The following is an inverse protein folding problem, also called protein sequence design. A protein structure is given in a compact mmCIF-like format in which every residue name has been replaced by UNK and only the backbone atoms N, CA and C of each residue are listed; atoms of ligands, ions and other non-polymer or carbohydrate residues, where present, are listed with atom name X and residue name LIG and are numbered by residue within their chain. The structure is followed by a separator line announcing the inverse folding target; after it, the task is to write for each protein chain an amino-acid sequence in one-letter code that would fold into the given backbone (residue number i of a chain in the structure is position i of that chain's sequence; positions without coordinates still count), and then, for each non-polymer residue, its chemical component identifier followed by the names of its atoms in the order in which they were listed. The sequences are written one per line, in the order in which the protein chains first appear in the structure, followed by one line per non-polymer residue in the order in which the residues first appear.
data_IF_834911218146
#
_entry.id   IF_834911218146
#
_cell.length_a   1.000
_cell.length_b   1.000
_cell.length_c   1.000
_cell.angle_alpha   90.00
_cell.angle_beta   90.00
_cell.angle_gamma   90.00
#
_symmetry.space_group_name_H-M   'P 1'
#
loop_
_entity.id
_entity.type
_entity.pdbx_description
1 polymer ?
#
# COMPACT_ATOMS: atom_id res chain seq x y z
N UNK A 1 63.23 28.24 15.52
CA UNK A 1 63.01 27.94 14.40
C UNK A 1 62.20 27.27 13.27
N UNK A 2 61.61 27.69 12.89
CA UNK A 2 61.03 29.47 12.62
C UNK A 2 59.74 28.35 11.85
N UNK A 3 58.59 29.33 12.28
CA UNK A 3 57.84 29.93 11.69
C UNK A 3 56.85 29.24 9.94
N UNK A 4 55.66 29.57 10.24
CA UNK A 4 54.79 30.34 9.92
C UNK A 4 53.61 30.45 11.14
N UNK A 5 53.48 31.85 11.58
CA UNK A 5 52.41 32.57 11.94
C UNK A 5 51.38 33.48 11.72
N UNK A 6 50.04 32.98 12.48
CA UNK A 6 49.28 33.74 12.98
C UNK A 6 48.50 35.06 11.56
N UNK A 7 47.44 35.95 12.07
CA UNK A 7 47.01 36.18 13.46
C UNK A 7 44.95 35.90 13.86
N UNK A 8 45.23 36.19 15.02
CA UNK A 8 44.25 36.49 15.59
C UNK A 8 43.79 38.09 16.03
N UNK A 9 42.39 37.87 16.18
CA UNK A 9 41.97 39.35 16.05
C UNK A 9 40.49 39.20 16.65
N UNK A 10 40.84 39.81 18.19
CA UNK A 10 39.74 40.26 19.10
C UNK A 10 38.46 40.50 18.31
N UNK A 11 37.10 39.98 18.17
CA UNK A 11 35.82 40.41 18.07
C UNK A 11 35.32 40.55 19.68
N UNK A 12 35.11 41.70 19.61
CA UNK A 12 34.14 42.89 21.03
C UNK A 12 33.19 42.41 20.81
N UNK A 13 32.49 41.58 22.52
CA UNK A 13 31.14 41.33 23.26
C UNK A 13 30.88 43.33 22.38
N UNK A 14 29.46 43.42 21.83
CA UNK A 14 28.95 44.32 21.24
C UNK A 14 27.10 44.07 21.70
N UNK A 15 27.01 44.39 23.11
CA UNK A 15 25.64 44.58 23.72
C UNK A 15 25.18 45.33 22.29
N UNK A 16 23.98 44.60 21.70
CA UNK A 16 22.51 46.04 21.32
C UNK A 16 21.70 46.71 22.13
N UNK A 17 21.23 47.53 22.09
CA UNK A 17 21.20 49.24 22.97
C UNK A 17 19.36 49.10 23.56
N UNK A 18 19.39 48.92 24.32
CA UNK A 18 18.30 49.44 25.25
C UNK A 18 17.01 50.62 24.65
N UNK A 19 16.73 50.22 23.94
CA UNK A 19 15.29 51.29 23.68
C UNK A 19 14.12 50.99 24.43
N UNK A 20 13.81 51.96 25.44
CA UNK A 20 12.76 51.98 26.17
C UNK A 20 11.37 52.72 25.28
N UNK A 21 10.44 52.20 25.01
CA UNK A 21 9.24 53.20 24.96
C UNK A 21 8.20 51.98 25.75
N UNK A 22 7.65 52.76 26.81
CA UNK A 22 6.21 52.81 27.48
C UNK A 22 5.09 53.18 26.60
N UNK A 23 4.19 52.31 25.91
CA UNK A 23 3.21 53.13 25.90
C UNK A 23 2.56 51.91 25.91
N UNK A 24 1.11 51.90 27.21
CA UNK A 24 -0.09 51.09 27.69
C UNK A 24 -0.69 51.47 26.57
N UNK A 25 -1.77 50.51 25.75
CA UNK A 25 -2.84 49.61 25.19
C UNK A 25 -3.31 49.15 25.46
N UNK A 26 -4.24 48.88 26.54
CA UNK A 26 -5.03 47.44 26.55
C UNK A 26 -5.94 47.35 25.01
N UNK A 27 -5.58 46.53 24.07
CA UNK A 27 -6.60 45.93 23.17
C UNK A 27 -6.98 44.89 23.51
N UNK A 28 -8.23 44.19 24.08
CA UNK A 28 -9.29 43.36 24.49
C UNK A 28 -9.48 42.53 23.16
N UNK A 29 -9.46 41.32 22.38
CA UNK A 29 -9.57 41.11 21.32
C UNK A 29 -11.45 40.66 21.36
N UNK A 30 -12.19 41.66 21.21
CA UNK A 30 -13.82 41.59 20.91
C UNK A 30 -13.91 40.79 19.54
N UNK A 31 -13.96 39.59 19.96
CA UNK A 31 -15.11 38.47 19.26
C UNK A 31 -16.11 38.62 18.93
N UNK A 32 -16.58 39.07 17.78
CA UNK A 32 -18.04 39.54 17.61
C UNK A 32 -18.09 37.80 16.75
N UNK A 33 -18.79 36.87 17.62
CA UNK A 33 -19.07 35.68 16.64
C UNK A 33 -21.01 36.57 16.26
N UNK A 34 -21.52 36.94 15.42
CA UNK A 34 -22.47 36.65 14.66
C UNK A 34 -22.83 34.92 14.39
N UNK A 35 -24.00 34.58 15.24
CA UNK A 35 -24.82 33.33 15.58
C UNK A 35 -25.65 33.32 13.84
N UNK A 36 -25.64 32.01 13.52
CA UNK A 36 -26.66 31.75 13.05
C UNK A 36 -26.71 30.20 12.54
N UNK A 37 -27.29 29.60 12.66
CA UNK A 37 -27.70 27.82 12.12
C UNK A 37 -26.67 26.68 12.19
N UNK A 38 -26.80 26.07 12.89
CA UNK A 38 -26.68 24.68 12.50
C UNK A 38 -26.00 23.61 13.89
N UNK A 39 -26.53 23.81 15.16
CA UNK A 39 -25.88 23.50 16.47
C UNK A 39 -26.27 23.12 17.79
N UNK A 40 -27.32 22.42 17.24
CA UNK A 40 -28.58 22.20 18.15
C UNK A 40 -28.67 20.43 18.22
N UNK A 41 -28.12 19.90 17.55
CA UNK A 41 -27.45 18.27 17.67
C UNK A 41 -26.73 17.67 18.22
N UNK A 42 -25.59 17.86 17.76
CA UNK A 42 -24.31 17.91 18.47
C UNK A 42 -23.67 18.38 19.60
N UNK A 43 -24.18 19.20 20.08
CA UNK A 43 -24.21 19.63 21.36
C UNK A 43 -24.67 18.51 22.59
N UNK A 44 -26.03 18.57 22.21
CA UNK A 44 -26.76 17.72 23.32
C UNK A 44 -25.95 16.12 23.22
N UNK A 45 -25.30 15.69 22.23
CA UNK A 45 -24.63 14.41 22.50
C UNK A 45 -23.53 14.69 23.03
N UNK A 46 -22.69 15.59 22.72
CA UNK A 46 -21.47 16.08 23.52
C UNK A 46 -21.16 15.98 25.33
N UNK A 47 -22.33 16.52 25.37
CA UNK A 47 -23.20 17.05 26.86
C UNK A 47 -23.44 15.72 27.83
N UNK A 48 -23.84 14.66 26.53
CA UNK A 48 -24.47 13.33 27.33
C UNK A 48 -22.92 12.42 27.68
N UNK A 49 -22.67 12.28 26.34
CA UNK A 49 -20.88 11.78 26.53
C UNK A 49 -19.92 12.45 27.57
N UNK A 50 -20.30 13.84 27.96
CA UNK A 50 -19.57 14.47 29.07
C UNK A 50 -20.09 13.99 30.42
N UNK A 51 -21.74 13.99 30.18
CA UNK A 51 -22.27 13.65 31.75
C UNK A 51 -22.29 11.94 31.91
N UNK A 52 -22.42 11.07 31.02
CA UNK A 52 -21.61 9.65 31.14
C UNK A 52 -20.61 9.57 31.70
N UNK A 53 -19.26 10.47 31.14
CA UNK A 53 -17.98 10.32 31.60
C UNK A 53 -17.48 10.66 32.48
N UNK A 54 -18.38 12.18 32.98
CA UNK A 54 -17.89 12.31 34.61
C UNK A 54 -18.76 11.39 35.58
N UNK A 55 -19.81 10.87 35.20
CA UNK A 55 -20.51 10.02 36.35
C UNK A 55 -19.63 8.67 36.36
N UNK A 56 -19.19 8.17 34.77
CA UNK A 56 -18.35 6.62 34.88
C UNK A 56 -17.02 7.24 35.43
N UNK A 57 -16.30 8.17 35.05
CA UNK A 57 -14.99 7.97 35.31
C UNK A 57 -14.18 9.11 36.72
N UNK A 58 -15.32 10.14 36.91
CA UNK A 58 -14.57 10.19 38.33
C UNK A 58 -13.16 11.15 38.29
N UNK A 59 -12.91 11.77 39.07
CA UNK A 59 -11.18 12.21 38.64
C UNK A 59 -10.60 11.51 38.83
N UNK A 60 -10.35 10.10 39.04
CA UNK A 60 -9.64 8.53 39.12
C UNK A 60 -9.96 7.78 38.03
N UNK A 61 -8.81 6.68 38.21
CA UNK A 61 -8.95 5.84 36.84
C UNK A 61 -9.98 5.11 37.14
N UNK A 62 -10.43 4.50 35.77
CA UNK A 62 -11.97 3.98 35.95
C UNK A 62 -12.12 2.40 36.50
N UNK A 63 -13.49 2.33 37.14
CA UNK A 63 -13.77 1.42 37.90
C UNK A 63 -12.83 0.12 37.32
N UNK A 64 -12.13 -0.89 38.23
CA UNK A 64 -11.43 -2.10 37.81
C UNK A 64 -12.81 -3.30 36.67
N UNK A 65 -13.68 -3.18 37.32
CA UNK A 65 -15.07 -3.94 36.63
C UNK A 65 -15.59 -2.96 35.14
N UNK A 66 -15.49 -1.86 35.28
CA UNK A 66 -16.03 -1.46 34.07
C UNK A 66 -15.31 -1.72 33.03
N UNK A 67 -13.73 -1.50 33.24
CA UNK A 67 -12.28 -2.02 32.52
C UNK A 67 -12.47 -3.16 32.20
N UNK A 68 -12.53 -4.68 33.22
CA UNK A 68 -12.72 -5.85 32.87
C UNK A 68 -13.51 -6.01 31.79
N UNK A 69 -14.76 -5.40 31.76
CA UNK A 69 -15.88 -5.58 30.76
C UNK A 69 -15.56 -5.06 29.87
N UNK A 70 -15.20 -3.86 29.54
CA UNK A 70 -14.77 -3.02 28.69
C UNK A 70 -13.79 -4.43 27.63
N UNK A 71 -12.76 -4.48 28.39
CA UNK A 71 -11.60 -5.79 27.63
C UNK A 71 -12.62 -6.86 27.34
N UNK A 72 -13.34 -7.70 28.27
CA UNK A 72 -14.17 -8.72 27.28
C UNK A 72 -14.79 -8.52 26.08
N UNK A 73 -15.51 -7.55 26.67
CA UNK A 73 -16.50 -7.15 25.35
C UNK A 73 -15.52 -7.34 24.03
N UNK A 74 -14.65 -6.40 24.07
CA UNK A 74 -13.73 -5.74 22.91
C UNK A 74 -12.80 -7.43 22.33
N UNK A 75 -12.39 -7.95 23.23
CA UNK A 75 -11.66 -9.08 23.08
C UNK A 75 -12.67 -10.25 22.23
N UNK A 76 -13.49 -10.32 22.70
CA UNK A 76 -14.45 -11.83 22.02
C UNK A 76 -14.88 -10.68 20.95
N UNK A 77 -15.71 -10.06 20.82
CA UNK A 77 -16.24 -9.02 19.39
C UNK A 77 -14.93 -9.28 18.16
N UNK A 78 -13.81 -8.70 18.74
CA UNK A 78 -12.34 -8.28 18.23
C UNK A 78 -12.04 -10.14 17.17
N UNK A 79 -12.17 -11.37 17.76
CA UNK A 79 -12.15 -12.98 18.13
C UNK A 79 -13.18 -13.41 16.95
N UNK A 80 -14.53 -12.80 17.43
CA UNK A 80 -15.43 -13.03 16.46
C UNK A 80 -15.10 -12.89 14.84
N UNK A 81 -14.57 -11.41 14.94
CA UNK A 81 -14.69 -10.42 13.71
C UNK A 81 -13.61 -11.25 12.64
N UNK A 82 -12.33 -11.51 13.74
CA UNK A 82 -10.73 -12.07 12.92
C UNK A 82 -11.21 -13.24 12.03
N UNK A 83 -12.27 -14.50 12.92
CA UNK A 83 -12.49 -15.48 12.47
C UNK A 83 -13.47 -15.52 10.62
N UNK A 84 -13.54 -14.27 10.79
CA UNK A 84 -14.39 -14.16 9.05
C UNK A 84 -13.63 -13.36 7.88
N UNK A 85 -12.62 -12.20 9.06
CA UNK A 85 -12.26 -11.59 7.60
C UNK A 85 -10.81 -12.05 7.78
N UNK A 86 -9.71 -12.62 8.64
CA UNK A 86 -8.59 -13.81 9.02
C UNK A 86 -9.00 -14.52 9.03
N UNK A 87 -9.21 -15.69 8.12
CA UNK A 87 -9.37 -17.25 8.35
C UNK A 87 -8.00 -17.72 9.23
N UNK A 88 -7.92 -18.38 10.16
CA UNK A 88 -6.48 -18.85 10.99
C UNK A 88 -6.74 -20.24 10.78
N UNK A 89 -5.32 -20.77 10.98
CA UNK A 89 -5.58 -22.54 11.66
C UNK A 89 -5.64 -22.10 12.99
N UNK A 90 -5.69 -23.42 13.71
CA UNK A 90 -5.46 -23.70 15.26
C UNK A 90 -4.36 -23.03 15.90
N UNK A 91 -3.48 -22.53 15.56
CA UNK A 91 -2.59 -21.82 15.97
C UNK A 91 -2.22 -20.43 16.08
N UNK A 92 -3.37 -19.48 15.43
CA UNK A 92 -3.24 -18.75 15.21
C UNK A 92 -2.94 -17.82 14.04
N UNK A 93 -1.95 -18.92 13.00
CA UNK A 93 -1.83 -18.28 11.86
C UNK A 93 -2.82 -18.14 10.98
N UNK A 94 -2.83 -16.75 10.38
CA UNK A 94 -3.61 -16.42 8.67
C UNK A 94 -3.36 -17.31 7.62
N UNK A 95 -4.13 -17.69 7.13
CA UNK A 95 -4.49 -18.53 5.98
C UNK A 95 -5.32 -17.52 4.75
N UNK A 96 -4.86 -17.67 3.48
CA UNK A 96 -5.47 -16.52 3.03
C UNK A 96 -6.18 -17.50 1.60
N UNK A 97 -7.25 -17.15 1.94
CA UNK A 97 -8.75 -18.22 0.74
C UNK A 97 -8.08 -17.60 -0.54
N UNK A 98 -8.03 -18.90 -1.44
CA UNK A 98 -7.71 -18.81 -2.99
C UNK A 98 -8.09 -18.54 -3.98
N UNK A 99 -7.95 -17.72 -4.83
CA UNK A 99 -9.07 -17.04 -5.99
C UNK A 99 -9.51 -18.12 -6.65
N UNK A 100 -10.85 -17.48 -7.01
CA UNK A 100 -11.98 -18.33 -7.27
C UNK A 100 -11.52 -18.97 -8.97
N UNK A 101 -11.60 -17.44 -9.83
CA UNK A 101 -11.37 -17.73 -11.31
C UNK A 101 -9.72 -17.33 -11.76
N UNK A 102 -9.32 -18.60 -11.90
CA UNK A 102 -8.34 -19.11 -12.63
C UNK A 102 -8.06 -18.90 -14.24
N UNK A 103 -6.75 -18.45 -14.65
CA UNK A 103 -7.24 -18.36 -16.33
C UNK A 103 -7.45 -19.17 -17.25
N UNK A 104 -8.53 -19.57 -17.51
CA UNK A 104 -8.70 -21.25 -18.49
C UNK A 104 -7.63 -21.24 -19.54
N UNK A 105 -7.04 -22.30 -19.90
CA UNK A 105 -6.17 -22.29 -21.31
C UNK A 105 -6.55 -21.49 -22.25
N UNK A 106 -8.18 -21.36 -22.74
CA UNK A 106 -8.42 -20.78 -23.59
C UNK A 106 -8.14 -19.32 -23.58
N UNK A 107 -7.30 -18.28 -23.84
CA UNK A 107 -6.55 -17.13 -23.93
C UNK A 107 -7.39 -16.47 -24.73
N UNK A 108 -7.87 -15.20 -24.60
CA UNK A 108 -8.68 -14.30 -24.88
C UNK A 108 -7.36 -13.61 -25.87
N UNK A 109 -9.06 -13.60 -27.19
CA UNK A 109 -8.27 -13.49 -28.44
C UNK A 109 -7.77 -12.22 -28.58
N UNK A 110 -7.19 -11.39 -29.87
CA UNK A 110 -7.41 -9.83 -30.21
C UNK A 110 -8.58 -9.63 -30.16
N UNK A 111 -9.37 -10.13 -30.33
CA UNK A 111 -10.59 -9.30 -30.80
C UNK A 111 -11.68 -9.35 -29.39
N UNK A 112 -11.38 -9.99 -28.08
CA UNK A 112 -11.50 -9.74 -26.75
C UNK A 112 -11.41 -8.16 -26.03
N UNK A 113 -12.66 -7.92 -26.26
CA UNK A 113 -12.78 -6.13 -25.67
C UNK A 113 -12.53 -6.30 -23.77
N UNK A 114 -11.14 -6.63 -23.55
CA UNK A 114 -10.68 -6.65 -21.98
C UNK A 114 -10.97 -5.35 -20.82
N UNK A 115 -11.37 -5.35 -19.53
CA UNK A 115 -11.18 -4.79 -18.95
C UNK A 115 -10.45 -4.53 -17.40
N UNK A 116 -9.91 -3.97 -17.01
CA UNK A 116 -9.22 -4.54 -15.45
C UNK A 116 -10.32 -3.69 -14.31
N UNK A 117 -10.02 -4.24 -13.30
CA UNK A 117 -10.77 -3.84 -12.07
C UNK A 117 -9.45 -3.79 -10.83
N UNK A 118 -8.95 -2.64 -10.44
CA UNK A 118 -8.21 -2.53 -9.24
C UNK A 118 -9.00 -1.92 -8.03
N UNK A 119 -7.99 -1.99 -7.11
CA UNK A 119 -7.73 -1.04 -6.18
C UNK A 119 -6.48 -0.70 -5.69
N UNK A 120 -6.10 0.40 -5.71
CA UNK A 120 -4.66 1.25 -5.56
C UNK A 120 -4.39 0.58 -4.25
N UNK A 121 -4.96 0.20 -3.16
CA UNK A 121 -4.36 0.07 -1.52
C UNK A 121 -4.08 -1.65 -1.94
N UNK A 122 -4.56 -2.48 -2.59
CA UNK A 122 -4.31 -3.84 -3.03
C UNK A 122 -2.90 -4.54 -3.39
N UNK A 123 -2.15 -5.01 -2.98
CA UNK A 123 -0.41 -5.16 -3.90
C UNK A 123 -0.75 -5.83 -5.09
N UNK A 124 -1.78 -6.72 -5.16
CA UNK A 124 -2.05 -8.06 -5.75
C UNK A 124 -2.93 -7.50 -7.00
N UNK A 125 -3.54 -6.17 -6.99
CA UNK A 125 -4.04 -5.68 -8.14
C UNK A 125 -3.11 -4.58 -8.42
N UNK A 126 -2.22 -4.18 -7.40
CA UNK A 126 -0.85 -3.58 -8.47
C UNK A 126 0.11 -3.78 -9.08
N UNK A 127 0.58 -5.14 -8.84
CA UNK A 127 1.09 -6.51 -9.69
C UNK A 127 0.77 -6.25 -11.31
N UNK A 128 -0.23 -6.37 -11.45
CA UNK A 128 -1.29 -5.85 -12.59
C UNK A 128 -1.35 -4.58 -13.41
N UNK A 129 -1.35 -3.31 -12.36
CA UNK A 129 -1.21 -2.44 -12.94
C UNK A 129 0.84 -1.73 -13.73
N UNK A 130 1.27 -2.26 -12.63
CA UNK A 130 2.95 -2.63 -13.40
C UNK A 130 3.14 -3.20 -14.08
N UNK A 131 2.52 -4.32 -14.26
CA UNK A 131 3.14 -5.21 -15.98
C UNK A 131 2.14 -4.31 -17.08
N UNK A 132 1.20 -3.84 -17.11
CA UNK A 132 0.22 -3.03 -17.54
C UNK A 132 1.33 -1.76 -18.41
N UNK A 133 1.61 -1.31 -17.20
CA UNK A 133 2.56 0.05 -17.60
C UNK A 133 3.77 -0.37 -18.29
N UNK A 134 4.82 -1.41 -17.71
CA UNK A 134 5.69 -1.81 -18.45
C UNK A 134 5.47 -2.42 -20.17
N UNK A 135 4.46 -3.23 -20.08
CA UNK A 135 4.04 -3.58 -21.50
C UNK A 135 3.29 -2.69 -22.45
N UNK A 136 2.92 -1.69 -22.24
CA UNK A 136 2.51 -0.54 -22.38
C UNK A 136 0.88 -0.84 -23.23
N UNK A 137 0.42 -1.62 -21.96
CA UNK A 137 -1.51 -2.08 -22.26
C UNK A 137 -2.30 -1.23 -22.01
N UNK A 138 -1.72 0.61 -21.94
CA UNK A 138 -3.07 1.02 -21.30
C UNK A 138 -4.09 1.32 -22.13
N UNK A 139 -3.93 1.29 -23.38
CA UNK A 139 -4.87 1.40 -24.23
C UNK A 139 -5.63 0.15 -25.01
N UNK A 140 -5.19 -1.10 -24.71
CA UNK A 140 -5.62 -2.32 -24.67
C UNK A 140 -6.38 -2.68 -23.73
N UNK A 141 -5.82 -2.63 -22.45
CA UNK A 141 -6.67 -3.12 -21.07
C UNK A 141 -6.92 -1.70 -20.33
N UNK A 142 -8.16 -0.97 -20.87
CA UNK A 142 -8.58 -0.08 -19.62
C UNK A 142 -9.18 -0.38 -18.22
N UNK A 143 -8.90 0.67 -17.43
CA UNK A 143 -9.13 0.26 -16.18
C UNK A 143 -10.08 0.75 -14.76
N UNK A 144 -11.07 0.31 -14.53
CA UNK A 144 -11.86 1.19 -13.50
C UNK A 144 -11.10 0.60 -12.24
N UNK A 145 -10.88 1.93 -11.03
CA UNK A 145 -9.73 1.92 -10.49
C UNK A 145 -11.20 2.49 -8.82
N UNK A 146 -10.97 0.87 -8.24
CA UNK A 146 -12.18 1.12 -6.53
C UNK A 146 -11.18 1.88 -5.70
N UNK A 147 -11.85 2.37 -4.92
CA UNK A 147 -11.62 3.10 -3.36
C UNK A 147 -11.98 1.39 -2.50
N UNK A 148 -11.98 2.03 -0.84
CA UNK A 148 -12.38 0.91 -0.34
C UNK A 148 -13.64 1.36 0.43
N UNK A 149 -14.92 0.79 0.56
CA UNK A 149 -16.12 1.43 0.87
C UNK A 149 -15.57 0.90 2.89
N UNK A 150 -16.80 1.67 3.53
CA UNK A 150 -16.74 1.13 4.64
C UNK A 150 -17.15 -0.10 5.57
N UNK A 151 -17.66 -0.63 4.51
CA UNK A 151 -18.51 -2.39 4.92
C UNK A 151 -17.22 -3.18 4.47
N UNK A 152 -16.15 -2.18 4.24
CA UNK A 152 -14.92 -3.19 3.49
C UNK A 152 -15.02 -3.67 1.75
N UNK A 153 -15.98 -3.29 1.25
CA UNK A 153 -16.35 -3.72 -0.10
C UNK A 153 -15.36 -2.95 -0.94
N UNK A 154 -15.35 -2.73 -1.97
CA UNK A 154 -14.89 -2.00 -3.29
C UNK A 154 -15.49 -1.34 -4.08
N UNK A 155 -15.71 0.00 -4.04
CA UNK A 155 -16.41 1.31 -4.16
C UNK A 155 -15.70 2.12 -5.72
N UNK A 156 -16.79 1.99 -6.50
CA UNK A 156 -16.68 2.99 -7.20
C UNK A 156 -17.03 4.25 -7.08
N UNK A 157 -16.18 5.14 -6.94
CA UNK A 157 -16.27 6.95 -6.78
C UNK A 157 -15.22 7.32 -7.17
N UNK A 158 -15.44 8.74 -7.56
CA UNK A 158 -14.71 9.41 -7.47
C UNK A 158 -14.45 10.38 -6.69
N UNK A 159 -12.74 10.06 -5.87
CA UNK A 159 -12.03 10.39 -4.46
C UNK A 159 -10.76 11.30 -5.51
N UNK A 160 -10.90 13.33 -5.22
CA UNK A 160 -9.83 13.45 -6.19
C UNK A 160 -8.64 13.19 -4.79
N UNK A 161 -7.92 12.39 -4.98
CA UNK A 161 -6.86 12.05 -4.14
C UNK A 161 -5.40 13.17 -4.95
N UNK A 162 -5.42 14.62 -4.06
CA UNK A 162 -4.14 15.60 -4.56
C UNK A 162 -5.07 16.26 -5.27
N UNK A 163 -3.95 17.65 -5.72
CA UNK A 163 -4.28 18.65 -6.54
C UNK A 163 -4.04 17.88 -7.20
N UNK A 164 -4.08 18.14 -8.79
CA UNK A 164 -3.87 17.83 -10.18
C UNK A 164 -2.53 18.42 -11.00
N UNK A 165 -1.79 18.98 -9.84
CA UNK A 165 -0.16 19.48 -9.84
C UNK A 165 0.63 18.36 -9.53
N UNK A 166 1.49 17.83 -9.70
CA UNK A 166 2.58 18.32 -10.49
C UNK A 166 2.74 17.50 -11.73
N UNK A 167 2.58 16.22 -11.69
CA UNK A 167 2.88 15.21 -13.26
C UNK A 167 1.76 14.62 -13.54
N UNK A 168 0.46 14.77 -13.99
CA UNK A 168 -0.77 14.47 -14.27
C UNK A 168 -1.16 12.65 -14.67
N UNK A 169 -0.35 11.86 -13.85
CA UNK A 169 -0.22 11.22 -14.65
C UNK A 169 -0.48 9.60 -13.52
N UNK A 170 -0.30 10.33 -11.88
CA UNK A 170 -0.26 9.45 -10.98
C UNK A 170 -2.32 8.75 -11.07
N UNK A 171 -2.45 7.53 -11.09
CA UNK A 171 -4.26 6.80 -10.94
C UNK A 171 -4.38 7.24 -9.58
N UNK A 172 -5.71 7.14 -10.04
CA UNK A 172 -6.70 7.83 -8.94
C UNK A 172 -8.21 7.33 -8.87
N UNK A 173 -8.78 6.44 -7.82
CA UNK A 173 -10.04 6.03 -8.35
C UNK A 173 -10.99 6.67 -9.17
N UNK A 174 -11.84 5.70 -9.75
CA UNK A 174 -12.65 5.99 -10.86
C UNK A 174 -14.11 5.38 -10.56
N UNK A 175 -15.01 6.34 -11.07
CA UNK A 175 -16.29 5.48 -11.61
C UNK A 175 -16.31 4.34 -12.62
N UNK A 176 -16.95 3.29 -11.85
CA UNK A 176 -17.02 1.95 -13.41
C UNK A 176 -17.18 2.74 -14.45
N UNK A 177 -16.28 2.17 -15.20
CA UNK A 177 -16.37 3.04 -16.95
C UNK A 177 -16.86 1.54 -17.85
N UNK A 178 -17.60 0.64 -17.69
CA UNK A 178 -18.16 -0.29 -18.40
C UNK A 178 -19.08 -0.32 -17.95
N UNK A 179 -19.56 -0.82 -16.57
CA UNK A 179 -20.78 -1.43 -16.32
C UNK A 179 -21.84 -0.57 -15.32
N UNK A 180 -21.11 0.41 -14.96
CA UNK A 180 -21.83 1.80 -13.88
C UNK A 180 -22.52 1.12 -12.62
N UNK A 181 -21.40 0.27 -12.01
CA UNK A 181 -21.85 -0.42 -11.00
C UNK A 181 -21.21 0.37 -9.77
N UNK A 182 -21.66 0.32 -8.86
CA UNK A 182 -21.50 1.09 -7.78
C UNK A 182 -20.61 0.31 -7.07
N UNK A 183 -20.13 -0.73 -7.08
CA UNK A 183 -19.16 -1.58 -6.08
C UNK A 183 -18.87 -2.84 -7.06
N UNK A 184 -17.77 -3.78 -6.76
CA UNK A 184 -16.89 -4.94 -7.59
C UNK A 184 -18.47 -5.61 -7.13
N UNK A 185 -18.86 -6.03 -6.12
CA UNK A 185 -19.86 -6.81 -5.93
C UNK A 185 -20.98 -7.00 -6.68
N UNK A 186 -21.54 -5.96 -7.40
CA UNK A 186 -22.33 -5.62 -7.93
C UNK A 186 -21.82 -6.21 -9.88
N UNK A 187 -21.01 -5.80 -9.98
CA UNK A 187 -19.75 -6.50 -11.38
C UNK A 187 -19.74 -7.83 -11.29
N UNK A 188 -19.16 -8.63 -10.26
CA UNK A 188 -19.35 -10.29 -10.28
C UNK A 188 -20.64 -10.91 -9.95
N UNK A 189 -21.73 -9.74 -9.87
CA UNK A 189 -23.41 -10.17 -10.07
C UNK A 189 -23.71 -10.23 -11.64
N UNK A 190 -23.19 -9.47 -12.20
CA UNK A 190 -23.50 -9.66 -13.45
C UNK A 190 -23.19 -10.26 -14.49
N UNK A 191 -22.39 -11.43 -13.97
CA UNK A 191 -21.85 -12.58 -14.62
C UNK A 191 -23.33 -13.51 -14.85
N UNK A 192 -22.61 -14.30 -15.89
CA UNK A 192 -23.98 -15.25 -16.56
C UNK A 192 -23.93 -16.40 -15.04
N UNK A 193 -25.37 -16.47 -14.40
CA UNK A 193 -25.83 -17.06 -13.51
C UNK A 193 -25.35 -16.38 -11.41
N UNK A 194 -24.70 -15.16 -11.65
CA UNK A 194 -24.22 -14.45 -11.24
C UNK A 194 -23.01 -14.83 -9.80
N UNK A 195 -22.61 -14.04 -8.79
CA UNK A 195 -21.68 -14.75 -8.17
C UNK A 195 -21.84 -13.71 -6.75
N UNK A 196 -21.84 -14.78 -5.46
CA UNK A 196 -22.14 -13.85 -4.63
C UNK A 196 -21.37 -14.52 -3.54
N UNK A 197 -19.62 -15.12 -4.06
CA UNK A 197 -18.99 -14.92 -2.96
C UNK A 197 -17.80 -13.56 -3.12
N UNK A 198 -16.66 -14.16 -2.37
CA UNK A 198 -15.94 -12.83 -2.09
C UNK A 198 -15.40 -12.15 -3.67
N UNK A 199 -15.67 -10.71 -3.61
CA UNK A 199 -15.37 -10.03 -4.79
C UNK A 199 -14.22 -9.26 -4.79
N UNK A 200 -13.12 -9.64 -5.38
CA UNK A 200 -11.68 -9.24 -4.96
C UNK A 200 -10.86 -8.46 -6.05
N UNK A 201 -9.93 -7.75 -6.06
CA UNK A 201 -9.10 -7.20 -6.60
C UNK A 201 -8.20 -8.27 -6.79
N UNK A 202 -7.23 -7.94 -7.90
CA UNK A 202 -7.94 -7.75 -8.96
C UNK A 202 -8.84 -8.56 -10.03
N UNK A 203 -9.79 -8.07 -10.92
CA UNK A 203 -10.17 -8.78 -11.70
C UNK A 203 -10.15 -7.92 -13.02
N UNK A 204 -9.74 -9.22 -14.04
CA UNK A 204 -10.04 -9.10 -15.36
C UNK A 204 -11.13 -9.71 -15.94
N UNK A 205 -11.47 -8.90 -16.93
CA UNK A 205 -13.33 -9.20 -16.71
C UNK A 205 -13.14 -8.80 -18.87
N UNK A 206 -14.46 -10.07 -19.50
CA UNK A 206 -14.60 -9.63 -20.64
C UNK A 206 -15.95 -8.86 -20.58
N UNK A 207 -15.69 -7.66 -21.02
CA UNK A 207 -16.55 -6.86 -21.39
C UNK A 207 -18.23 -7.72 -22.34
N UNK A 208 -18.17 -8.09 -23.37
CA UNK A 208 -18.73 -8.66 -24.06
C UNK A 208 -19.65 -9.76 -23.31
N UNK A 209 -18.52 -10.52 -23.04
CA UNK A 209 -19.55 -11.47 -22.30
C UNK A 209 -20.19 -11.81 -21.15
N UNK A 210 -19.30 -10.36 -20.27
CA UNK A 210 -20.10 -9.68 -19.35
C UNK A 210 -19.48 -11.21 -17.84
N UNK A 211 -18.01 -11.39 -18.56
CA UNK A 211 -17.61 -12.62 -17.79
C UNK A 211 -16.56 -12.32 -17.06
N UNK A 212 -16.41 -12.80 -15.32
CA UNK A 212 -14.51 -13.01 -14.92
C UNK A 212 -14.12 -14.27 -15.78
N UNK A 213 -12.90 -13.50 -16.13
CA UNK A 213 -11.62 -13.76 -17.12
C UNK A 213 -10.77 -14.85 -15.92
N UNK A 214 -10.55 -13.65 -15.08
CA UNK A 214 -9.54 -14.31 -14.09
C UNK A 214 -9.42 -13.63 -12.88
N UNK A 215 -9.63 -13.66 -11.90
CA UNK A 215 -9.19 -12.80 -10.08
C UNK A 215 -8.28 -13.46 -9.54
N UNK A 216 -7.00 -14.09 -10.14
CA UNK A 216 -5.65 -14.28 -9.53
C UNK A 216 -4.35 -13.24 -10.57
N UNK A 217 -3.44 -13.18 -9.11
CA UNK A 217 -3.34 -11.79 -10.01
C UNK A 217 -1.97 -12.30 -10.68
N UNK A 218 -1.55 -13.31 -10.19
CA UNK A 218 -0.34 -13.69 -11.18
C UNK A 218 -0.58 -14.17 -12.74
N UNK A 219 -1.09 -15.18 -12.35
CA UNK A 219 -1.99 -15.55 -13.96
C UNK A 219 -2.49 -14.43 -14.83
N UNK A 220 -2.61 -12.99 -14.44
CA UNK A 220 -3.13 -12.21 -14.81
C UNK A 220 -2.06 -11.50 -15.36
N UNK A 221 -0.75 -11.20 -14.93
CA UNK A 221 0.34 -10.60 -15.39
C UNK A 221 1.65 -11.68 -16.36
N UNK A 222 0.84 -13.19 -15.71
CA UNK A 222 1.54 -13.99 -16.70
C UNK A 222 0.81 -13.48 -18.67
N UNK A 223 -0.27 -13.46 -18.45
CA UNK A 223 -1.69 -13.18 -19.55
C UNK A 223 -0.91 -11.79 -19.93
N UNK A 224 -0.65 -10.55 -19.36
CA UNK A 224 -0.19 -9.62 -19.98
C UNK A 224 0.91 -9.54 -20.43
N UNK A 225 2.08 -10.41 -19.72
CA UNK A 225 3.63 -10.68 -20.50
C UNK A 225 3.43 -11.27 -21.60
N UNK A 226 2.69 -12.12 -21.90
CA UNK A 226 3.36 -13.00 -23.15
C UNK A 226 1.76 -13.16 -24.24
N UNK A 227 0.50 -13.12 -23.77
CA UNK A 227 -0.54 -13.65 -24.68
C UNK A 227 -1.46 -12.30 -24.97
N UNK A 228 -0.56 -10.76 -24.30
CA UNK A 228 -0.95 -9.81 -24.96
C UNK A 228 0.01 -8.90 -25.99
N UNK A 229 0.71 -9.85 -26.54
CA UNK A 229 1.95 -9.26 -27.24
C UNK A 229 1.54 -7.97 -28.45
N UNK A 230 0.51 -9.25 -29.09
CA UNK A 230 0.11 -8.23 -30.30
C UNK A 230 -0.70 -7.23 -30.07
N UNK A 231 -0.62 -6.83 -28.89
CA UNK A 231 -1.69 -4.83 -28.23
C UNK A 231 -0.97 -4.54 -27.53
N UNK A 232 0.16 -4.98 -27.39
CA UNK A 232 1.53 -4.07 -26.33
C UNK A 232 2.27 -3.76 -26.99
N UNK A 233 2.80 -1.93 -26.69
CA UNK A 233 3.57 -0.82 -27.16
C UNK A 233 4.93 -1.79 -26.96
N UNK A 234 5.28 -2.55 -26.12
CA UNK A 234 6.88 -2.84 -25.96
C UNK A 234 6.60 -4.50 -26.10
N UNK A 235 5.98 -5.22 -27.23
CA UNK A 235 6.22 -6.88 -27.48
C UNK A 235 7.25 -7.19 -27.15
N UNK A 236 8.46 -6.92 -26.91
CA UNK A 236 9.92 -7.11 -26.93
C UNK A 236 10.15 -7.63 -25.73
N UNK A 237 9.77 -6.68 -24.53
CA UNK A 237 10.08 -7.02 -23.04
C UNK A 237 8.94 -8.13 -22.63
N UNK A 238 9.94 -9.28 -22.36
CA UNK A 238 9.84 -10.57 -22.04
C UNK A 238 10.29 -10.52 -20.35
N UNK A 239 9.01 -9.92 -19.34
CA UNK A 239 9.30 -10.16 -17.92
C UNK A 239 9.31 -11.77 -17.16
N UNK A 240 9.11 -13.18 -17.99
CA UNK A 240 9.05 -14.22 -17.28
C UNK A 240 9.66 -15.35 -18.70
N UNK A 241 10.72 -14.80 -19.28
CA UNK A 241 11.65 -15.52 -20.24
C UNK A 241 12.11 -16.94 -19.59
N UNK A 242 11.97 -17.86 -20.50
CA UNK A 242 12.06 -19.02 -20.46
C UNK A 242 13.20 -19.61 -19.74
N UNK A 243 14.56 -19.20 -19.88
CA UNK A 243 15.43 -20.04 -19.38
C UNK A 243 15.75 -19.15 -17.81
N UNK A 244 14.62 -18.18 -17.15
CA UNK A 244 14.85 -17.75 -15.66
C UNK A 244 13.68 -18.49 -14.89
N UNK A 245 12.99 -19.05 -15.71
CA UNK A 245 11.37 -19.68 -14.68
C UNK A 245 11.90 -20.37 -13.75
N UNK A 246 13.22 -21.20 -13.62
CA UNK A 246 13.40 -21.60 -12.40
C UNK A 246 13.39 -20.80 -11.08
N UNK A 247 14.63 -19.99 -11.61
CA UNK A 247 15.35 -19.20 -10.68
C UNK A 247 13.89 -18.47 -9.84
N UNK A 248 13.17 -17.65 -11.17
CA UNK A 248 11.70 -17.14 -10.75
C UNK A 248 10.90 -17.87 -9.64
N UNK A 249 10.14 -19.10 -9.92
CA UNK A 249 9.90 -20.30 -9.09
C UNK A 249 10.72 -20.49 -7.88
N UNK A 250 12.13 -20.60 -7.78
CA UNK A 250 12.74 -20.28 -6.47
C UNK A 250 12.28 -19.42 -5.58
N UNK A 251 12.43 -18.58 -5.77
CA UNK A 251 12.15 -16.84 -5.73
C UNK A 251 10.94 -16.50 -5.52
N UNK A 252 9.79 -16.59 -6.20
CA UNK A 252 8.40 -16.59 -5.54
C UNK A 252 8.25 -17.13 -4.20
N UNK A 253 9.05 -18.81 -4.42
CA UNK A 253 8.70 -20.11 -3.54
C UNK A 253 8.68 -19.18 -1.79
N UNK A 254 9.88 -18.10 -1.78
CA UNK A 254 10.28 -17.68 -0.66
C UNK A 254 9.26 -16.02 -0.61
N UNK A 255 9.19 -15.26 -1.51
CA UNK A 255 8.53 -14.12 -1.48
C UNK A 255 6.70 -14.30 -1.35
N UNK A 256 6.53 -15.33 -1.73
CA UNK A 256 4.95 -15.45 -1.63
C UNK A 256 4.54 -15.53 -0.33
N UNK A 257 5.30 -16.79 0.44
CA UNK A 257 4.68 -17.24 1.57
C UNK A 257 5.45 -16.29 2.97
N UNK A 258 6.53 -15.70 2.85
CA UNK A 258 7.31 -15.06 3.90
C UNK A 258 7.55 -13.77 3.83
N UNK A 259 6.95 -12.94 2.56
CA UNK A 259 7.04 -11.39 1.93
C UNK A 259 5.58 -10.92 1.98
N UNK A 260 5.15 -11.17 0.75
CA UNK A 260 3.79 -11.36 -0.09
C UNK A 260 3.12 -11.17 0.94
N UNK A 261 2.55 -12.68 1.72
CA UNK A 261 1.36 -12.91 2.24
C UNK A 261 1.97 -13.32 4.08
N UNK A 262 3.38 -13.23 3.99
CA UNK A 262 4.06 -12.74 5.75
C UNK A 262 3.99 -11.63 6.02
N UNK A 263 3.89 -10.45 5.42
CA UNK A 263 3.27 -9.12 6.01
C UNK A 263 1.57 -9.14 6.54
N UNK A 264 0.97 -9.65 5.74
CA UNK A 264 -0.47 -10.27 6.31
C UNK A 264 -0.64 -10.94 6.95
N UNK A 265 0.06 -12.07 7.56
CA UNK A 265 0.60 -13.19 8.62
C UNK A 265 0.88 -12.68 9.75
N UNK A 266 1.74 -11.81 9.58
CA UNK A 266 2.23 -10.36 10.61
C UNK A 266 0.90 -9.79 11.35
N UNK A 267 0.07 -9.33 10.44
CA UNK A 267 -1.26 -7.82 10.74
C UNK A 267 -2.06 -8.63 11.35
N UNK A 268 -2.43 -10.14 10.97
CA UNK A 268 -3.68 -10.71 11.35
C UNK A 268 -3.03 -11.69 11.90
N UNK A 269 -2.55 -12.14 12.76
CA UNK A 269 -1.86 -13.03 13.68
C UNK A 269 -2.56 -13.36 14.89
N UNK A 270 -3.40 -14.44 15.77
CA UNK A 270 -4.15 -13.91 16.02
C UNK A 270 -3.48 -14.97 17.69
N UNK A 271 -2.12 -14.52 17.66
CA UNK A 271 -1.40 -15.51 18.62
C UNK A 271 0.04 -14.70 18.69
N UNK A 272 0.63 -14.44 19.59
CA UNK A 272 1.96 -14.25 20.03
C UNK A 272 2.62 -15.64 19.05
N UNK A 273 2.61 -16.45 19.37
CA UNK A 273 3.44 -17.63 18.32
C UNK A 273 3.27 -17.51 16.80
N UNK A 274 2.11 -17.43 16.48
CA UNK A 274 1.48 -17.05 15.23
C UNK A 274 2.51 -16.21 14.68
N UNK A 275 2.45 -15.03 15.47
CA UNK A 275 3.11 -13.50 14.81
C UNK A 275 4.52 -14.08 15.30
N UNK A 276 5.16 -14.60 15.83
CA UNK A 276 6.35 -14.55 16.04
C UNK A 276 7.11 -15.54 15.17
N UNK A 277 6.42 -16.64 14.51
CA UNK A 277 7.07 -17.23 13.80
C UNK A 277 6.70 -16.47 11.77
N UNK A 278 5.36 -15.78 11.76
CA UNK A 278 5.57 -14.73 10.49
C UNK A 278 6.58 -13.42 10.83
N UNK A 279 6.57 -13.20 11.54
CA UNK A 279 7.67 -12.13 11.72
C UNK A 279 9.10 -12.50 11.45
N UNK A 280 9.48 -13.26 12.17
CA UNK A 280 11.01 -14.25 11.80
C UNK A 280 11.31 -14.84 10.53
N UNK A 281 10.02 -15.08 10.28
CA UNK A 281 9.93 -15.74 8.71
C UNK A 281 9.91 -14.53 7.12
N UNK A 282 9.40 -13.34 7.51
CA UNK A 282 9.84 -12.43 6.58
C UNK A 282 11.09 -11.40 7.48
N UNK A 283 11.42 -11.13 7.96
CA UNK A 283 12.32 -10.71 8.43
C UNK A 283 13.70 -11.46 7.53
N UNK A 284 13.96 -12.96 8.38
CA UNK A 284 14.96 -13.68 7.45
C UNK A 284 14.87 -14.03 6.01
N UNK A 285 13.92 -14.06 5.63
CA UNK A 285 13.55 -13.70 3.59
C UNK A 285 14.17 -12.02 3.54
N UNK A 286 13.66 -11.21 4.19
CA UNK A 286 14.71 -9.73 3.70
C UNK A 286 15.63 -9.97 3.81
N UNK A 287 16.30 -10.39 4.96
CA UNK A 287 17.92 -10.45 5.11
C UNK A 287 18.50 -10.90 4.54
N UNK A 288 18.44 -11.97 3.59
CA UNK A 288 18.48 -12.81 2.49
C UNK A 288 18.58 -12.07 0.93
N UNK A 289 17.04 -11.26 0.90
CA UNK A 289 17.30 -10.99 -0.33
C UNK A 289 18.00 -9.28 -0.40
N UNK A 290 18.40 -8.71 0.64
CA UNK A 290 18.90 -7.68 0.76
C UNK A 290 20.56 -8.01 0.53
N UNK A 291 20.76 -9.00 1.42
CA UNK A 291 22.47 -10.02 1.00
C UNK A 291 22.74 -10.50 -1.00
N UNK A 292 21.73 -10.98 -1.25
CA UNK A 292 21.67 -11.40 -2.99
C UNK A 292 21.53 -10.15 -3.58
N UNK A 293 21.03 -9.00 -3.28
CA UNK A 293 20.65 -7.76 -4.15
C UNK A 293 21.98 -6.85 -4.18
N UNK A 294 22.92 -7.26 -3.60
CA UNK A 294 24.20 -6.81 -3.02
C UNK A 294 24.97 -7.05 -4.07
N UNK A 295 24.74 -8.26 -4.62
CA UNK A 295 25.93 -8.61 -5.90
C UNK A 295 24.86 -9.27 -6.99
N UNK A 296 23.36 -8.60 -7.30
CA UNK A 296 22.59 -8.62 -8.41
C UNK A 296 21.99 -7.45 -8.42
N UNK A 297 21.53 -7.05 -9.96
CA UNK A 297 20.49 -6.00 -10.12
C UNK A 297 19.30 -6.10 -9.61
N UNK A 298 18.65 -7.25 -10.37
CA UNK A 298 17.36 -7.76 -10.19
C UNK A 298 17.64 -9.05 -9.28
N UNK A 299 16.39 -9.83 -8.75
CA UNK A 299 16.42 -11.22 -8.41
C UNK A 299 17.02 -12.21 -9.00
N UNK A 300 16.32 -11.96 -10.52
CA UNK A 300 17.31 -13.32 -11.31
C UNK A 300 18.70 -12.77 -12.15
N UNK A 301 19.40 -12.14 -11.33
CA UNK A 301 20.71 -11.43 -12.34
C UNK A 301 19.83 -9.78 -12.74
N UNK A 302 20.63 -9.61 -14.11
CA UNK A 302 20.31 -8.22 -15.16
C UNK A 302 19.23 -8.05 -15.31
N UNK A 303 18.31 -8.69 -15.71
CA UNK A 303 17.12 -8.59 -15.79
C UNK A 303 15.94 -8.99 -15.21
N UNK A 304 14.85 -7.41 -14.94
CA UNK A 304 13.89 -7.34 -14.68
C UNK A 304 12.78 -8.65 -15.04
N UNK A 305 11.74 -9.23 -13.71
CA UNK A 305 11.44 -10.15 -13.90
C UNK A 305 9.89 -9.78 -13.34
N UNK A 306 8.80 -10.81 -13.34
CA UNK A 306 7.95 -10.75 -13.02
C UNK A 306 7.77 -11.49 -11.27
N UNK A 307 8.82 -11.57 -11.13
CA UNK A 307 9.38 -12.13 -9.42
C UNK A 307 10.00 -10.90 -8.52
N UNK A 308 10.43 -9.95 -9.60
CA UNK A 308 10.78 -8.56 -8.77
C UNK A 308 9.46 -7.57 -8.77
N UNK A 309 8.32 -7.72 -10.00
CA UNK A 309 7.42 -6.88 -9.98
C UNK A 309 6.46 -7.62 -7.95
N UNK A 310 6.53 -9.03 -7.85
CA UNK A 310 5.81 -9.71 -7.08
C UNK A 310 6.09 -9.03 -5.68
N UNK A 311 7.63 -8.86 -5.73
CA UNK A 311 8.56 -8.45 -4.56
C UNK A 311 8.03 -6.77 -4.45
N UNK A 312 8.51 -6.33 -5.58
CA UNK A 312 8.29 -4.35 -5.41
C UNK A 312 6.88 -4.00 -4.80
N UNK A 313 5.57 -4.46 -5.33
CA UNK A 313 4.56 -4.09 -4.49
C UNK A 313 4.39 -4.45 -3.10
N UNK A 314 5.05 -5.48 -2.55
CA UNK A 314 5.20 -5.36 -1.09
C UNK A 314 6.25 -4.09 -0.49
N UNK A 315 7.24 -4.19 -0.85
CA UNK A 315 8.58 -3.34 -0.39
C UNK A 315 7.42 -2.04 -0.39
N UNK A 316 7.15 -1.52 -1.65
CA UNK A 316 6.28 0.10 -1.38
C UNK A 316 5.54 0.55 -0.67
N UNK A 317 5.14 -0.47 0.36
CA UNK A 317 3.81 -0.48 1.00
C UNK A 317 4.92 -0.79 2.46
N UNK A 318 5.78 -1.34 2.75
CA UNK A 318 6.82 -1.57 4.08
C UNK A 318 7.06 -0.69 4.65
N UNK A 319 7.21 0.47 4.51
CA UNK A 319 7.73 1.34 5.66
C UNK A 319 6.21 2.33 5.69
N UNK A 320 5.31 2.59 4.52
CA UNK A 320 4.16 3.58 4.66
C UNK A 320 3.07 2.60 5.46
N UNK A 321 3.08 1.19 5.58
CA UNK A 321 2.00 0.36 5.82
C UNK A 321 2.60 -0.54 7.21
N UNK A 322 3.36 -1.89 6.30
CA UNK A 322 3.73 -2.86 7.20
C UNK A 322 4.22 -2.83 8.44
N UNK A 323 5.08 -1.91 8.12
CA UNK A 323 5.98 -1.34 9.25
C UNK A 323 5.04 -0.91 10.61
N UNK A 324 4.40 -0.36 10.64
CA UNK A 324 3.53 0.72 11.59
C UNK A 324 1.70 -0.33 11.52
N UNK A 325 1.16 -0.52 10.71
CA UNK A 325 -0.01 -1.55 11.15
C UNK A 325 0.03 -3.01 11.24
N UNK A 326 0.54 -3.51 10.30
CA UNK A 326 1.33 -4.85 10.79
C UNK A 326 2.16 -5.69 11.56
N UNK A 327 2.72 -4.28 12.53
CA UNK A 327 3.90 -4.39 13.98
C UNK A 327 5.37 -5.21 12.52
N UNK A 328 5.19 -5.22 11.51
CA UNK A 328 6.65 -5.59 10.82
C UNK A 328 7.87 -4.81 11.21
N UNK A 329 8.52 -4.75 12.51
CA UNK A 329 9.10 -3.59 13.17
C UNK A 329 10.33 -3.84 13.36
N UNK A 330 10.96 -4.85 12.92
CA UNK A 330 12.31 -5.25 13.20
C UNK A 330 13.43 -4.25 12.33
N UNK A 331 12.90 -3.67 11.69
CA UNK A 331 13.92 -3.33 10.91
C UNK A 331 12.90 -2.24 9.55
N UNK A 332 13.22 -1.16 9.43
CA UNK A 332 12.33 -0.37 8.06
C UNK A 332 13.03 -0.89 6.81
N UNK A 333 12.42 -1.10 5.62
CA UNK A 333 13.04 -0.56 4.31
C UNK A 333 14.43 0.05 3.87
N UNK A 334 14.02 1.38 4.94
CA UNK A 334 15.06 2.60 4.50
C UNK A 334 16.30 1.91 4.79
N UNK A 335 16.68 0.94 6.17
CA UNK A 335 17.54 0.19 6.94
C UNK A 335 18.50 -0.96 5.74
N UNK A 336 17.43 -1.26 4.89
CA UNK A 336 17.89 -1.69 4.03
C UNK A 336 18.87 -1.74 3.07
N UNK A 337 20.40 -1.56 2.60
CA UNK A 337 20.87 -0.62 1.17
C UNK A 337 20.38 -1.21 0.01
N UNK A 338 20.87 -2.39 -0.13
CA UNK A 338 20.14 -2.86 -1.45
C UNK A 338 18.85 -2.72 -1.61
N UNK A 339 17.79 -3.55 -0.65
CA UNK A 339 16.21 -3.55 -0.56
C UNK A 339 15.80 -2.31 -1.27
N UNK A 340 16.49 -1.27 -0.36
CA UNK A 340 16.22 -0.16 -0.50
C UNK A 340 16.43 0.75 -2.34
N UNK A 341 17.69 0.27 -2.18
CA UNK A 341 17.99 1.22 -3.66
C UNK A 341 17.14 0.34 -4.26
N UNK A 342 16.85 -0.85 -5.02
CA UNK A 342 16.20 -1.96 -5.85
C UNK A 342 14.66 -1.38 -5.46
N UNK A 343 14.37 -1.01 -4.29
CA UNK A 343 13.40 -0.57 -4.51
C UNK A 343 13.08 0.74 -5.36
N UNK A 344 13.81 1.71 -5.18
CA UNK A 344 13.73 3.00 -6.18
C UNK A 344 14.59 2.60 -7.57
N UNK A 345 15.28 1.40 -7.64
CA UNK A 345 15.24 1.07 -9.20
C UNK A 345 14.14 1.18 -10.09
N UNK A 346 13.16 0.25 -9.18
CA UNK A 346 12.08 -0.39 -10.19
C UNK A 346 10.66 0.95 -9.86
N UNK A 347 10.89 1.67 -8.63
CA UNK A 347 9.66 2.77 -8.87
C UNK A 347 10.21 3.96 -9.98
N UNK A 348 11.46 3.82 -10.05
CA UNK A 348 12.12 5.00 -11.57
C UNK A 348 12.03 5.09 -12.43
N UNK A 349 11.47 3.24 -12.89
CA UNK A 349 11.17 2.87 -14.44
C UNK A 349 10.16 3.66 -14.71
N UNK A 350 10.24 3.68 -16.31
CA UNK A 350 9.04 5.31 -16.92
C UNK A 350 7.55 4.33 -16.61
N UNK A 351 6.70 5.36 -15.83
CA UNK A 351 5.10 4.75 -15.65
C UNK A 351 5.00 4.09 -14.74
N UNK A 352 6.35 3.53 -13.67
CA UNK A 352 5.84 2.59 -12.36
C UNK A 352 5.45 3.50 -11.37
N UNK A 353 5.99 4.99 -11.24
CA UNK A 353 5.83 5.41 -10.11
C UNK A 353 4.37 6.29 -10.34
N UNK A 354 3.92 6.20 -11.18
CA UNK A 354 2.17 6.65 -11.37
C UNK A 354 1.14 5.96 -10.82
N UNK A 355 2.01 4.36 -10.79
CA UNK A 355 1.07 3.28 -10.19
C UNK A 355 0.58 3.68 -8.39
N UNK A 356 1.88 4.11 -8.20
CA UNK A 356 2.13 3.87 -6.58
C UNK A 356 1.43 5.71 -6.27
N UNK A 357 -0.02 5.46 -5.72
CA UNK A 357 -1.01 6.83 -4.93
C UNK A 357 -0.60 6.21 -3.46
N UNK A 358 0.04 6.49 -2.76
CA UNK A 358 0.38 6.67 -1.36
C UNK A 358 -0.81 6.92 -0.56
N UNK A 359 -1.30 7.94 -0.89
CA UNK A 359 -2.66 8.60 0.23
C UNK A 359 -3.27 7.23 -0.12
N UNK A 360 -3.82 7.31 -1.35
CA UNK A 360 -5.31 5.85 -1.40
C UNK A 360 -4.68 4.54 -1.00
N UNK A 361 -3.39 4.16 -1.13
CA UNK A 361 -2.69 3.05 -0.32
C UNK A 361 -2.84 3.27 1.22
N UNK A 362 -2.65 3.97 1.94
CA UNK A 362 -2.64 4.65 3.68
C UNK A 362 -4.10 4.53 3.91
N UNK A 363 -4.97 5.37 3.14
CA UNK A 363 -6.05 5.06 3.48
C UNK A 363 -6.67 4.08 3.40
N UNK A 364 -6.69 3.13 2.47
CA UNK A 364 -7.57 1.81 2.28
C UNK A 364 -6.85 1.00 3.55
N UNK A 365 -5.65 0.88 4.08
CA UNK A 365 -4.86 0.24 5.23
C UNK A 365 -5.68 0.45 6.53
N UNK A 366 -5.17 1.96 6.56
CA UNK A 366 -5.25 2.81 8.10
C UNK A 366 -6.81 2.89 8.09
N UNK A 367 -7.67 3.32 7.11
CA UNK A 367 -9.06 3.80 7.13
C UNK A 367 -10.36 3.03 7.33
N UNK A 368 -9.75 1.44 6.86
CA UNK A 368 -11.01 0.93 5.89
C UNK A 368 -10.60 -0.82 6.67
N UNK A 369 -8.88 -0.58 6.88
CA UNK A 369 -9.04 -2.35 7.50
C UNK A 369 -8.65 -2.38 8.66
N UNK A 370 -10.26 -2.62 8.95
CA UNK A 370 -10.88 -2.75 10.29
C UNK A 370 -10.62 -4.34 10.61
N UNK A 371 -10.04 -4.96 12.02
CA UNK A 371 -10.20 -4.48 13.25
C UNK A 371 -8.63 -3.35 13.35
N UNK A 372 -7.90 -3.69 13.04
CA UNK A 372 -6.23 -3.63 13.20
C UNK A 372 -6.24 -2.20 13.49
N UNK A 373 -6.83 -0.82 12.79
CA UNK A 373 -6.96 0.47 13.48
C UNK A 373 -7.81 1.25 14.07
N UNK A 374 -9.05 0.53 14.89
CA UNK A 374 -9.98 1.37 15.25
C UNK A 374 -10.53 2.96 15.26
N UNK A 375 -9.17 3.63 15.20
CA UNK A 375 -9.44 4.99 15.55
C UNK A 375 -9.74 5.64 13.83
N UNK A 376 -9.04 4.80 12.64
CA UNK A 376 -8.86 5.36 11.50
C UNK A 376 -7.92 6.56 11.01
N UNK A 377 -6.90 6.73 12.42
CA UNK A 377 -6.10 7.67 12.25
C UNK A 377 -4.59 6.98 11.50
N UNK A 378 -4.55 7.81 10.21
CA UNK A 378 -3.60 7.61 8.84
C UNK A 378 -2.39 7.95 9.92
N UNK A 379 -0.85 7.72 9.99
CA UNK A 379 -0.05 8.30 10.61
C UNK A 379 0.57 9.23 9.55
N UNK A 380 1.67 10.13 9.27
CA UNK A 380 2.21 10.59 8.23
C UNK A 380 2.85 10.14 7.32
N UNK A 381 3.20 10.48 5.97
CA UNK A 381 4.42 9.39 5.13
C UNK A 381 5.50 9.32 5.52
N UNK A 382 6.51 8.51 6.20
CA UNK A 382 7.62 8.66 6.09
C UNK A 382 8.39 9.70 5.37
N UNK A 383 9.36 10.30 5.47
CA UNK A 383 10.02 11.07 4.69
C UNK A 383 10.81 10.67 3.89
N UNK A 384 11.16 9.31 3.60
CA UNK A 384 12.15 8.30 3.44
C UNK A 384 11.22 7.25 2.06
N UNK A 385 9.98 7.60 2.25
CA UNK A 385 9.14 7.24 1.24
C UNK A 385 8.21 8.22 0.16
N UNK A 386 8.95 9.77 0.56
CA UNK A 386 8.23 10.58 -0.74
C UNK A 386 8.56 10.34 -2.08
N UNK A 387 8.05 11.10 -2.79
CA UNK A 387 8.37 10.74 -4.22
C UNK A 387 9.80 11.28 -4.45
N UNK A 388 9.96 12.46 -3.96
CA UNK A 388 11.33 13.34 -4.10
C UNK A 388 12.45 12.12 -3.47
N UNK A 389 12.36 11.86 -2.34
CA UNK A 389 13.12 10.70 -2.03
C UNK A 389 13.31 8.93 -2.78
N UNK A 390 12.12 9.02 -3.42
CA UNK A 390 12.30 7.59 -4.03
C UNK A 390 12.54 7.86 -5.69
N UNK A 391 12.78 9.21 -6.00
CA UNK A 391 13.43 9.32 -7.08
C UNK A 391 15.03 10.24 -7.08
N UNK A 392 15.34 9.70 -5.84
CA UNK A 392 17.27 9.62 -6.07
C UNK A 392 17.26 8.86 -6.68
N UNK A 393 19.22 9.08 -7.45
CA UNK A 393 20.18 8.25 -7.69
C UNK A 393 20.07 6.73 -6.91
N UNK A 394 19.47 5.48 -7.55
CA UNK A 394 20.65 4.30 -6.97
C UNK A 394 21.16 3.75 -7.31
N UNK A 395 21.83 4.24 -8.51
CA UNK A 395 23.17 3.68 -8.38
C UNK A 395 23.47 1.79 -8.89
N UNK A 396 22.53 1.57 -9.06
CA UNK A 396 22.09 -0.02 -10.27
C UNK A 396 21.82 -0.31 -11.07
N UNK A 397 22.04 0.65 -11.73
CA UNK A 397 22.63 0.38 -13.24
C UNK A 397 24.17 -0.18 -13.65
N UNK A 398 25.33 0.36 -12.91
CA UNK A 398 26.30 -0.26 -12.22
C UNK A 398 26.48 -2.21 -12.11
N UNK A 399 25.43 -2.45 -11.76
CA UNK A 399 25.40 -3.72 -11.43
C UNK A 399 24.74 -4.29 -12.67
N UNK A 400 24.06 -4.20 -13.21
CA UNK A 400 24.10 -4.94 -14.92
C UNK A 400 25.44 -5.25 -15.66
N UNK A 401 25.95 -6.50 -16.12
CA UNK A 401 27.05 -6.59 -16.65
C UNK A 401 27.07 -6.15 -17.94
N UNK A 402 28.29 -5.30 -18.01
CA UNK A 402 28.64 -4.59 -19.18
C UNK A 402 28.63 -6.26 -20.06
N UNK A 403 27.37 -6.12 -20.88
CA UNK A 403 27.65 -6.64 -22.27
C UNK A 403 28.41 -5.92 -22.91
N UNK A 404 29.65 -6.67 -22.78
CA UNK A 404 30.98 -6.61 -23.79
C UNK A 404 30.30 -7.17 -25.32
N UNK A 405 29.30 -6.04 -25.99
CA UNK A 405 29.38 -7.13 -27.02
C UNK A 405 30.77 -6.65 -28.20
N UNK A 406 31.48 -7.66 -28.14
CA UNK A 406 32.84 -7.90 -29.53
C UNK A 406 32.09 -7.80 -30.58
#
# INVERSE_FOLDING_TARGET
MQCISLPGCHLRLHAPPKTSFKSACHVSPRMSLNDNSKTSSSNNALNLINNISKLLWGPSLPPGLLISTARTAWTSTWKLMMSQLAPSDPSGGYTRPPSKFRLSRQIPTSTTKLHLYVGLPCPWAHRTLVVRALKGLEEAIPVSIAAPGLDGSWEFKDIPYGDKSKDGDTLVPTRDKINGCRNLKEVYRLRKGGYEGRATVPMLWDVEQKEVICNESYDIIELFNSGLNGLAQNPELDLSPVELKGEMEEWNGVIYPNVNNGVYRCGFAQSQEAYDVAVNGLFSSLDKMDDHLGGSRYLCGDRLTLADVCLFTTLIRFDVVYNVLFKCTKKKLLEYPNLHAYLRDIYQIPKVAATCNFPAIMDGYYGILFPLNPGSIRPVVPSGCDHEFLSRPHNRESMSAVQYVS
#
